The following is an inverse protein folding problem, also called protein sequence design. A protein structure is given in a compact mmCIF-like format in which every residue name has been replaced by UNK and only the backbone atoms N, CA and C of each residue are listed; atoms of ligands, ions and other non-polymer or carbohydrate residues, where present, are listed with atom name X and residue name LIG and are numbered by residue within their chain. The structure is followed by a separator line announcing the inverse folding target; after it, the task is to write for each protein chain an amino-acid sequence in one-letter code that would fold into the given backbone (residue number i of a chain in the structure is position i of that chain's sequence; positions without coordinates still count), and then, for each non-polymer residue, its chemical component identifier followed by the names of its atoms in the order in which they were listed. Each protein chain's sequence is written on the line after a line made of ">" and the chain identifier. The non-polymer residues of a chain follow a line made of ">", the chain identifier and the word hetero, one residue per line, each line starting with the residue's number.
data_IF_540803935577
#
_entry.id   IF_540803935577
#
_cell.length_a   1.000
_cell.length_b   1.000
_cell.length_c   1.000
_cell.angle_alpha   90.00
_cell.angle_beta   90.00
_cell.angle_gamma   90.00
#
_symmetry.space_group_name_H-M   'P 1'
#
loop_
_entity.id
_entity.type
_entity.pdbx_description
1 polymer ?
#
# COMPACT_ATOMS: atom_id res chain seq x y z
N UNK A 1 -0.94 2.01 -6.30
CA UNK A 1 -1.65 1.75 -5.49
C UNK A 1 -0.89 0.24 -4.76
N UNK A 2 -1.00 -0.34 -4.02
CA UNK A 2 -0.33 -1.23 -3.23
C UNK A 2 -1.07 -1.74 -1.97
N UNK A 3 -1.35 -3.33 -2.19
CA UNK A 3 -2.03 -3.76 -1.59
C UNK A 3 -1.40 -5.64 -1.32
N UNK A 4 -1.91 -6.27 -0.23
CA UNK A 4 -1.13 -7.63 0.14
C UNK A 4 -1.99 -8.66 0.80
N UNK A 5 -2.17 -10.04 -0.04
CA UNK A 5 -2.49 -10.67 0.86
C UNK A 5 -1.81 -11.58 1.35
N UNK A 6 -1.77 -11.91 2.62
CA UNK A 6 -0.84 -12.60 3.43
C UNK A 6 -1.59 -13.95 4.48
N UNK A 7 -1.05 -15.15 4.33
CA UNK A 7 -1.12 -16.33 4.71
C UNK A 7 -0.44 -16.46 6.02
N UNK A 8 -0.68 -16.29 7.25
CA UNK A 8 -0.10 -16.94 8.04
C UNK A 8 -0.26 -18.36 8.61
N UNK A 9 1.29 -18.81 9.88
CA UNK A 9 1.14 -20.19 9.97
C UNK A 9 -0.42 -20.23 11.14
N UNK A 10 -0.94 -21.22 11.22
CA UNK A 10 -2.15 -21.52 12.29
C UNK A 10 -1.21 -21.27 14.14
N UNK A 11 -1.88 -20.18 15.06
CA UNK A 11 -1.33 -20.31 15.78
C UNK A 11 -0.04 -18.71 15.94
N UNK A 12 0.06 -18.25 14.99
CA UNK A 12 1.53 -17.32 14.76
C UNK A 12 0.60 -16.36 15.16
N UNK A 13 1.76 -15.92 16.21
CA UNK A 13 1.69 -14.34 16.57
C UNK A 13 2.68 -13.23 16.16
N UNK A 14 2.26 -12.18 15.62
CA UNK A 14 3.01 -10.82 15.39
C UNK A 14 3.15 -10.25 17.03
N UNK A 15 3.50 -10.29 17.85
CA UNK A 15 3.66 -10.10 18.71
C UNK A 15 3.62 -8.46 18.52
N UNK A 16 3.00 -7.57 19.34
CA UNK A 16 3.34 -6.14 18.74
C UNK A 16 3.12 -5.11 17.67
N UNK A 17 2.67 -6.44 16.73
CA UNK A 17 1.93 -5.64 15.32
C UNK A 17 0.57 -5.28 15.75
N UNK A 18 0.58 -3.77 15.25
CA UNK A 18 -0.97 -2.99 15.30
C UNK A 18 -1.22 -2.22 13.48
N UNK A 19 -1.62 -1.77 13.74
CA UNK A 19 -2.06 -0.77 12.56
C UNK A 19 -0.58 -0.15 11.68
N UNK A 20 -0.38 -0.58 11.01
CA UNK A 20 1.01 -0.68 10.22
C UNK A 20 1.56 0.97 9.90
N UNK A 21 0.37 1.94 10.15
CA UNK A 21 0.62 3.50 10.09
C UNK A 21 1.02 4.28 11.41
N UNK A 22 0.57 3.37 12.67
CA UNK A 22 0.82 3.62 14.20
C UNK A 22 2.39 3.04 14.40
N UNK A 23 2.98 2.18 13.53
CA UNK A 23 4.00 1.64 13.72
C UNK A 23 5.43 2.57 12.83
N UNK A 24 6.60 3.11 13.91
CA UNK A 24 7.56 3.58 13.39
C UNK A 24 8.23 2.54 12.30
N UNK A 25 9.20 3.58 10.82
CA UNK A 25 9.68 2.65 9.73
C UNK A 25 9.90 1.70 10.54
N UNK A 26 11.37 1.67 11.41
CA UNK A 26 11.90 0.63 11.88
C UNK A 26 11.65 -0.43 12.53
N UNK A 27 10.02 -0.35 13.26
CA UNK A 27 9.52 -1.36 13.62
C UNK A 27 8.71 -2.15 12.54
N UNK A 28 8.03 -1.37 11.58
CA UNK A 28 7.47 -1.72 10.30
C UNK A 28 8.56 -2.78 9.10
N UNK A 29 9.68 -2.48 9.19
CA UNK A 29 11.48 -3.02 8.35
C UNK A 29 11.03 -4.41 8.94
N UNK A 30 10.99 -4.26 10.85
CA UNK A 30 11.67 -5.56 11.07
C UNK A 30 10.47 -6.46 10.88
N UNK A 31 8.99 -6.39 11.19
CA UNK A 31 8.22 -6.90 10.77
C UNK A 31 8.13 -7.59 9.15
N UNK A 32 8.27 -6.55 8.60
CA UNK A 32 8.49 -7.08 7.51
C UNK A 32 9.21 -8.34 6.61
N UNK A 33 10.54 -7.90 7.21
CA UNK A 33 11.80 -8.95 7.45
C UNK A 33 11.18 -10.42 7.97
N UNK A 34 10.50 -10.01 8.95
CA UNK A 34 10.25 -11.69 9.67
C UNK A 34 9.31 -12.13 9.11
N UNK A 35 8.01 -11.55 8.24
CA UNK A 35 7.19 -12.00 7.63
C UNK A 35 7.96 -12.36 6.17
N UNK A 36 8.70 -11.99 5.52
CA UNK A 36 9.22 -12.47 4.64
C UNK A 36 10.54 -13.75 4.36
N UNK A 37 11.14 -13.64 5.78
CA UNK A 37 11.67 -14.55 5.62
C UNK A 37 11.37 -15.96 5.90
N UNK A 38 9.77 -16.17 7.11
CA UNK A 38 9.18 -16.78 7.48
C UNK A 38 8.97 -17.59 6.34
N UNK A 39 9.10 -18.85 6.75
CA UNK A 39 9.29 -20.37 5.41
C UNK A 39 7.52 -20.41 4.87
N UNK A 40 6.67 -20.47 5.99
CA UNK A 40 5.27 -20.93 6.65
C UNK A 40 3.97 -19.94 6.27
N UNK A 41 4.58 -18.22 6.23
CA UNK A 41 4.18 -17.18 5.57
C UNK A 41 3.74 -17.12 4.28
N UNK A 42 2.63 -17.32 3.47
CA UNK A 42 2.42 -16.80 2.49
C UNK A 42 1.73 -15.71 1.95
N UNK A 43 2.59 -14.78 1.35
CA UNK A 43 2.11 -13.94 0.53
C UNK A 43 2.25 -13.42 -0.64
N UNK A 44 1.38 -12.39 -1.17
CA UNK A 44 1.71 -11.86 -2.61
C UNK A 44 1.12 -10.38 -2.27
N UNK A 45 1.94 -9.86 -3.31
CA UNK A 45 1.43 -8.19 -3.08
C UNK A 45 1.04 -7.85 -4.78
N UNK A 46 -0.37 -7.14 -4.74
CA UNK A 46 -0.80 -6.10 -6.44
C UNK A 46 -0.44 -4.93 -5.85
N UNK A 47 0.07 -4.64 -7.27
CA UNK A 47 0.48 -3.34 -7.53
C UNK A 47 -0.61 -2.88 -8.93
N UNK A 48 -1.01 -1.32 -8.49
CA UNK A 48 -1.95 -0.87 -9.69
C UNK A 48 -1.08 0.60 -10.15
N UNK A 49 -1.03 0.97 -11.34
CA UNK A 49 -0.09 1.99 -11.54
C UNK A 49 -1.05 3.26 -11.36
N UNK A 50 0.64 5.00 -11.65
CA UNK A 50 -0.95 6.20 -11.74
C UNK A 50 -2.35 5.87 -12.84
N UNK A 51 -1.57 5.66 -14.50
CA UNK A 51 -2.46 5.73 -14.60
C UNK A 51 -3.55 4.88 -14.53
N UNK A 52 -3.67 3.45 -14.51
CA UNK A 52 -4.90 2.75 -14.41
C UNK A 52 -5.74 3.40 -12.82
N UNK A 53 -5.08 3.57 -11.96
CA UNK A 53 -6.06 4.63 -10.48
C UNK A 53 -6.55 5.55 -11.25
N UNK A 54 -5.83 6.73 -12.39
CA UNK A 54 -6.93 7.82 -12.51
C UNK A 54 -8.25 7.30 -13.56
N UNK A 55 -8.10 6.37 -14.46
CA UNK A 55 -9.12 5.74 -14.94
C UNK A 55 -9.93 4.77 -14.10
N UNK A 56 -9.85 3.88 -13.31
CA UNK A 56 -10.11 2.68 -12.16
C UNK A 56 -11.07 3.45 -10.98
N UNK A 57 -10.95 4.80 -10.47
CA UNK A 57 -10.62 6.06 -9.42
C UNK A 57 -9.59 5.04 -8.16
N UNK A 58 -10.15 5.70 -7.20
CA UNK A 58 -9.07 5.15 -5.89
C UNK A 58 -9.25 3.71 -5.21
N UNK A 59 -11.20 3.74 -5.24
CA UNK A 59 -11.89 2.36 -4.69
C UNK A 59 -11.85 1.33 -5.51
N UNK A 60 -12.01 1.57 -6.85
CA UNK A 60 -11.90 0.50 -7.74
C UNK A 60 -10.18 -0.41 -8.20
N UNK A 61 -9.35 0.87 -7.75
CA UNK A 61 -7.93 0.24 -8.06
C UNK A 61 -7.44 -0.19 -6.93
N UNK A 62 -8.12 0.22 -5.93
CA UNK A 62 -7.47 -0.67 -4.44
C UNK A 62 -8.21 -2.15 -4.84
N UNK A 63 -9.71 -2.14 -5.00
CA UNK A 63 -9.75 -3.56 -5.66
C UNK A 63 -9.32 -4.20 -6.00
N UNK A 64 -8.51 -3.60 -7.44
CA UNK A 64 -8.25 -4.10 -8.30
C UNK A 64 -6.76 -5.08 -7.92
N UNK A 65 -5.94 -3.90 -6.68
CA UNK A 65 -4.69 -3.90 -6.28
C UNK A 65 -5.01 -5.24 -5.36
N UNK A 66 -6.14 -5.61 -4.70
CA UNK A 66 -6.35 -6.22 -3.51
C UNK A 66 -6.74 -7.96 -4.32
N UNK A 67 -7.27 -8.36 -5.55
CA UNK A 67 -7.44 -8.74 -6.43
C UNK A 67 -6.20 -9.46 -7.22
N UNK A 68 -5.23 -8.67 -7.55
CA UNK A 68 -4.05 -8.65 -7.92
C UNK A 68 -3.15 -9.32 -6.92
N UNK A 69 -3.36 -9.72 -6.06
CA UNK A 69 -2.17 -9.90 -4.43
C UNK A 69 -3.13 -11.17 -4.37
N UNK A 70 -4.52 -11.53 -4.52
CA UNK A 70 -4.82 -12.52 -4.42
C UNK A 70 -4.62 -13.67 -5.48
N UNK A 71 -4.68 -12.88 -6.68
CA UNK A 71 -4.12 -14.13 -8.30
C UNK A 71 -2.78 -14.35 -8.11
N UNK A 72 -1.78 -13.36 -7.33
CA UNK A 72 -0.47 -13.99 -7.63
C UNK A 72 -0.14 -14.94 -6.31
N UNK A 73 -1.10 -14.94 -5.41
CA UNK A 73 -0.94 -15.84 -3.89
C UNK A 73 -0.55 -17.53 -4.57
N UNK A 74 0.92 -18.19 -4.21
CA UNK A 74 1.47 -19.28 -4.05
C UNK A 74 -0.19 -20.30 -4.24
N UNK A 75 -1.18 -20.13 -2.99
CA UNK A 75 -1.66 -21.16 -1.82
C UNK A 75 -2.76 -20.52 -2.26
N UNK A 76 -4.08 -21.17 -2.56
CA UNK A 76 -4.99 -20.38 -2.68
C UNK A 76 -5.77 -21.06 -0.89
N UNK A 77 -6.06 -19.70 -0.65
CA UNK A 77 -6.64 -19.44 0.87
C UNK A 77 -8.21 -20.05 0.88
N UNK A 78 -8.31 -21.04 2.00
CA UNK A 78 -9.62 -21.03 2.02
C UNK A 78 -10.96 -20.17 2.37
N UNK A 79 -10.46 -19.37 2.95
CA UNK A 79 -11.47 -18.08 3.47
C UNK A 79 -10.39 -17.03 3.64
N UNK A 80 -11.00 -15.44 2.71
CA UNK A 80 -10.46 -14.35 2.86
C UNK A 80 -10.99 -13.40 3.61
N UNK A 81 -10.24 -12.61 4.62
CA UNK A 81 -10.26 -11.45 5.55
C UNK A 81 -9.81 -10.24 4.84
N UNK A 82 -10.88 -8.75 4.67
CA UNK A 82 -10.39 -7.57 3.68
C UNK A 82 -10.50 -7.20 5.11
N UNK A 83 -9.36 -5.97 4.67
CA UNK A 83 -9.61 -4.63 5.74
C UNK A 83 -10.45 -3.31 5.04
N UNK A 84 -11.76 -3.00 5.34
CA UNK A 84 -12.21 -1.90 5.06
C UNK A 84 -13.55 -2.31 4.96
N UNK A 85 -14.48 -2.19 3.91
CA UNK A 85 -15.63 -2.29 3.71
C UNK A 85 -16.09 -2.91 2.54
N UNK A 86 -14.96 -3.51 2.05
CA UNK A 86 -15.58 -3.82 0.30
C UNK A 86 -14.43 -5.07 0.02
N UNK A 87 -15.14 -6.02 -0.67
CA UNK A 87 -14.79 -7.46 -0.84
C UNK A 87 -13.75 -6.99 -2.50
N UNK A 88 -12.93 -7.43 -3.11
CA UNK A 88 -12.25 -7.52 -3.98
C UNK A 88 -13.50 -8.80 -5.06
N UNK A 89 -12.61 -8.47 -6.62
CA UNK A 89 -13.79 -9.39 -7.48
C UNK A 89 -12.78 -10.75 -6.82
N UNK A 90 -13.96 -11.65 -6.91
CA UNK A 90 -13.12 -13.19 -5.79
C UNK A 90 -14.20 -14.33 -6.16
N UNK A 91 -14.14 -15.08 -6.10
CA UNK A 91 -15.03 -16.35 -6.10
C UNK A 91 -14.78 -17.02 -4.98
N UNK A 92 -13.64 -16.27 -3.97
CA UNK A 92 -13.35 -17.11 -2.92
C UNK A 92 -14.33 -16.48 -1.64
N UNK A 93 -14.71 -17.80 -0.79
CA UNK A 93 -15.56 -17.16 0.28
C UNK A 93 -14.74 -15.87 1.27
N UNK A 94 -15.29 -15.46 1.81
CA UNK A 94 -14.71 -14.06 2.78
C UNK A 94 -15.61 -13.23 2.85
N UNK A 95 -15.07 -12.50 4.23
CA UNK A 95 -15.37 -10.89 4.92
C UNK A 95 -14.66 -10.17 4.61
N UNK A 96 -15.17 -8.38 4.67
CA UNK A 96 -14.53 -7.68 5.22
C UNK A 96 -14.79 -7.23 6.67
N UNK A 97 -13.84 -6.65 7.28
CA UNK A 97 -13.72 -6.30 8.54
C UNK A 97 -13.32 -4.65 8.45
N UNK A 98 -14.25 -3.93 9.06
CA UNK A 98 -13.94 -2.48 9.41
C UNK A 98 -12.84 -2.56 10.55
N UNK A 99 -11.42 -2.04 10.06
CA UNK A 99 -10.16 -1.66 11.14
C UNK A 99 -9.65 -3.25 10.94
N UNK A 100 -9.60 -3.94 10.36
CA UNK A 100 -9.33 -5.46 10.28
C UNK A 100 -7.78 -5.32 10.74
N UNK A 101 -6.70 -4.53 10.48
CA UNK A 101 -5.42 -4.78 10.11
C UNK A 101 -5.15 -4.39 12.40
N UNK A 102 -6.10 -3.86 13.09
CA UNK A 102 -5.72 -3.46 14.11
C UNK A 102 -6.82 -5.05 14.95
N UNK A 103 -7.61 -5.51 14.76
CA UNK A 103 -8.13 -6.40 15.01
C UNK A 103 -7.59 -8.10 14.88
N UNK A 104 -7.36 -8.45 13.64
CA UNK A 104 -6.93 -10.03 12.58
C UNK A 104 -5.53 -9.55 11.98
N UNK A 105 -4.68 -10.49 12.64
CA UNK A 105 -3.51 -10.80 12.44
C UNK A 105 -2.54 -10.68 10.78
N UNK A 106 -3.22 -11.54 10.04
CA UNK A 106 -3.56 -11.51 8.93
C UNK A 106 -3.24 -10.72 7.87
N UNK A 107 -4.56 -9.37 8.84
CA UNK A 107 -5.35 -8.27 7.96
C UNK A 107 -3.60 -7.48 8.49
N UNK A 108 -3.26 -7.61 9.65
CA UNK A 108 -1.86 -6.50 10.13
C UNK A 108 -0.78 -6.89 9.44
N UNK A 109 -0.06 -8.12 9.44
CA UNK A 109 0.59 -8.58 8.15
C UNK A 109 0.70 -8.35 6.87
N UNK A 110 -0.74 -8.10 6.10
CA UNK A 110 -1.03 -7.66 5.10
C UNK A 110 -0.52 -6.47 4.53
N UNK A 111 -1.15 -5.37 5.83
CA UNK A 111 -0.87 -3.97 6.10
C UNK A 111 0.63 -3.20 5.79
N UNK A 112 1.48 -4.24 6.44
CA UNK A 112 3.31 -3.80 6.56
C UNK A 112 3.49 -4.12 5.67
N UNK A 113 3.04 -5.67 4.76
CA UNK A 113 3.36 -5.99 3.60
C UNK A 113 3.79 -5.22 2.61
N UNK A 114 2.16 -4.62 2.41
CA UNK A 114 1.66 -3.61 1.37
C UNK A 114 2.85 -1.77 1.99
N UNK A 115 2.69 -1.52 2.86
CA UNK A 115 3.20 -0.40 3.07
C UNK A 115 4.52 -0.38 2.88
N UNK A 116 5.09 -0.97 3.20
CA UNK A 116 6.96 -1.45 3.26
C UNK A 116 7.41 -1.10 1.64
N UNK A 117 6.40 -2.19 1.07
CA UNK A 117 6.49 -2.65 -0.46
C UNK A 117 6.38 -1.31 -1.11
N UNK A 118 5.49 -0.87 -1.09
CA UNK A 118 4.85 0.63 -1.56
C UNK A 118 6.23 1.59 -1.28
N UNK A 119 6.44 1.98 0.18
CA UNK A 119 7.60 2.54 0.75
C UNK A 119 8.93 2.60 0.03
N UNK A 120 9.24 1.39 -0.42
CA UNK A 120 10.79 1.00 -0.96
C UNK A 120 10.34 0.98 -2.56
N UNK A 121 8.88 0.96 -3.09
CA UNK A 121 8.64 1.28 -4.39
C UNK A 121 9.03 3.34 -5.23
N UNK A 122 8.52 3.82 -3.98
CA UNK A 122 8.90 5.23 -3.43
C UNK A 122 10.23 5.82 -3.99
N UNK A 123 10.85 4.84 -3.21
CA UNK A 123 12.77 5.28 -2.73
C UNK A 123 13.24 4.67 -4.36
N UNK A 124 12.37 3.56 -4.92
CA UNK A 124 13.07 3.38 -6.44
C UNK A 124 12.73 4.23 -7.25
N UNK A 125 11.31 5.46 -6.83
CA UNK A 125 11.08 6.58 -7.83
C UNK A 125 12.10 7.81 -7.32
N UNK A 126 12.28 7.75 -6.32
CA UNK A 126 13.39 8.94 -6.21
C UNK A 126 14.53 8.80 -6.92
N UNK A 127 15.27 7.57 -6.89
CA UNK A 127 16.00 7.34 -7.75
C UNK A 127 15.76 7.64 -9.19
N UNK A 128 14.92 7.62 -9.84
CA UNK A 128 14.54 7.86 -10.92
C UNK A 128 14.10 9.56 -11.24
N UNK A 129 13.53 9.71 -10.43
CA UNK A 129 12.94 11.29 -10.15
C UNK A 129 13.48 11.98 -9.04
N UNK A 130 14.81 12.09 -9.63
CA UNK A 130 15.22 12.94 -7.91
C UNK A 130 14.62 14.40 -7.54
N UNK A 131 14.24 14.89 -8.89
CA UNK A 131 13.80 16.52 -8.33
C UNK A 131 12.44 16.68 -7.24
N UNK A 132 11.23 15.10 -7.39
CA UNK A 132 10.05 15.48 -6.35
C UNK A 132 10.71 15.30 -5.08
N UNK A 133 11.58 14.39 -4.45
CA UNK A 133 12.00 14.03 -3.33
C UNK A 133 11.20 12.63 -2.67
N UNK A 134 10.49 11.71 -3.42
CA UNK A 134 9.69 10.51 -3.14
C UNK A 134 10.40 9.98 -2.25
N UNK A 135 11.17 9.84 -1.91
CA UNK A 135 11.77 8.67 -0.72
C UNK A 135 11.70 9.67 0.40
N UNK A 136 10.58 11.44 0.77
CA UNK A 136 10.81 11.88 1.97
C UNK A 136 9.28 11.57 2.83
N UNK A 137 8.26 11.89 1.46
CA UNK A 137 7.13 12.47 1.68
C UNK A 137 6.30 11.17 0.70
N UNK A 138 7.20 10.24 0.10
CA UNK A 138 6.37 8.68 -0.58
C UNK A 138 5.24 9.44 -1.63
N UNK A 139 5.37 10.38 -1.71
CA UNK A 139 4.20 10.86 -3.17
C UNK A 139 3.31 11.48 -2.57
N UNK A 140 2.88 11.60 -1.17
CA UNK A 140 1.95 12.75 -0.44
C UNK A 140 2.27 14.21 -0.69
N UNK A 141 1.00 14.96 -0.85
CA UNK A 141 0.78 16.18 -1.11
C UNK A 141 1.38 17.05 -0.06
N UNK A 142 2.80 17.11 0.23
CA UNK A 142 3.33 17.98 1.05
C UNK A 142 3.59 19.33 0.38
N UNK A 143 3.75 20.55 1.51
CA UNK A 143 4.85 21.23 1.01
C UNK A 143 5.64 21.34 -0.48
N UNK A 144 6.65 20.13 -0.03
CA UNK A 144 7.99 20.27 -0.75
C UNK A 144 7.46 19.25 -1.85
N UNK A 145 6.35 18.75 -1.85
CA UNK A 145 6.04 17.51 -3.35
C UNK A 145 4.85 18.60 -3.96
N UNK A 146 4.44 19.64 -3.50
CA UNK A 146 3.62 20.52 -4.63
C UNK A 146 4.94 21.62 -5.10
N UNK A 147 5.92 22.10 -4.35
CA UNK A 147 6.69 22.52 -5.00
C UNK A 147 7.32 22.29 -6.05
N UNK A 148 7.89 21.26 -5.71
CA UNK A 148 8.62 19.80 -6.82
C UNK A 148 7.67 20.13 -7.77
N UNK A 149 6.42 20.12 -7.91
CA UNK A 149 5.23 20.41 -9.03
C UNK A 149 5.56 21.26 -9.72
N UNK A 150 5.12 22.37 -9.09
CA UNK A 150 5.13 23.40 -9.41
C UNK A 150 5.90 23.79 -10.82
N UNK A 151 7.49 23.76 -10.32
CA UNK A 151 9.08 23.89 -10.80
C UNK A 151 8.70 23.15 -11.71
N UNK A 152 8.64 21.70 -12.05
CA UNK A 152 9.15 20.38 -12.78
C UNK A 152 7.88 20.32 -13.68
N UNK A 153 7.01 20.32 -13.24
CA UNK A 153 5.44 19.79 -13.86
C UNK A 153 4.91 18.34 -13.46
N UNK A 154 3.94 17.81 -13.39
CA UNK A 154 4.02 16.07 -13.62
C UNK A 154 4.41 15.30 -14.18
N UNK A 155 5.14 14.57 -13.24
CA UNK A 155 5.87 13.13 -13.95
C UNK A 155 5.11 11.69 -13.95
N UNK A 156 5.50 10.75 -14.70
CA UNK A 156 4.78 9.84 -15.10
C UNK A 156 3.77 8.74 -14.11
N UNK A 157 4.19 8.89 -12.67
CA UNK A 157 3.96 8.35 -11.56
C UNK A 157 2.54 9.37 -10.64
N UNK A 158 2.57 10.61 -11.85
CA UNK A 158 1.38 10.96 -10.49
C UNK A 158 0.38 10.59 -11.08
N UNK A 159 -0.81 10.73 -9.93
CA UNK A 159 -2.18 10.58 -10.60
C UNK A 159 -2.77 11.75 -11.28
N UNK A 160 -2.89 11.76 -12.30
CA UNK A 160 -3.21 12.86 -12.84
C UNK A 160 -4.92 13.45 -12.64
N UNK A 161 -5.89 12.26 -12.23
CA UNK A 161 -7.48 12.69 -11.71
C UNK A 161 -7.27 13.21 -10.08
N UNK A 162 -6.23 13.37 -9.41
CA UNK A 162 -6.37 14.13 -8.15
C UNK A 162 -6.02 15.23 -7.84
N UNK A 163 -6.96 16.23 -7.75
CA UNK A 163 -7.10 17.46 -7.76
C UNK A 163 -5.51 18.42 -6.96
N UNK A 164 -4.88 18.89 -7.26
CA UNK A 164 -4.03 19.36 -7.17
C UNK A 164 -3.83 20.96 -6.45
N UNK A 165 -3.70 20.94 -5.11
CA UNK A 165 -4.02 22.36 -4.41
C UNK A 165 -2.35 23.01 -4.22
N UNK A 166 -2.53 23.92 -4.93
CA UNK A 166 -1.02 24.82 -5.06
C UNK A 166 -1.45 26.11 -4.25
N UNK A 167 -1.64 26.26 -3.32
CA UNK A 167 -1.79 27.68 -2.61
C UNK A 167 -1.03 28.89 -3.58
N UNK A 168 -1.98 29.77 -3.97
CA UNK A 168 -1.44 30.47 -4.56
C UNK A 168 -0.50 31.56 -3.69
N UNK A 169 0.99 31.39 -4.25
CA UNK A 169 1.88 32.53 -3.87
C UNK A 169 1.67 33.36 -3.57
N UNK A 170 1.58 34.28 -1.78
CA UNK A 170 1.07 35.50 -1.37
C UNK A 170 1.94 36.50 -2.06
N UNK A 171 1.72 37.12 -3.32
CA UNK A 171 1.90 38.01 -4.16
C UNK A 171 2.08 39.30 -2.40
N UNK A 172 3.32 39.60 -2.20
CA UNK A 172 3.60 40.59 -1.75
C UNK A 172 2.97 41.85 -1.39
#
# INVERSE_FOLDING_TARGET
>A
MVAAACILPEGYRLRGIDDSKKLTQPQRETFYEELVVHREVWFAVGVVEAVDIDDLNIHGATLRAMTIALERLKIDPDFILVDGRHMPETDLPGEWIVDGDRLVQCIAAASVLAKVTRDLIMEGYDALYPQYGFKNHKGYGTKEHLLAIEKHGLCLIHRRSYKIQVEPAITT
#
